data_IF_319607782755
#
_entry.id   IF_319607782755
#
_cell.length_a   1.000
_cell.length_b   1.000
_cell.length_c   1.000
_cell.angle_alpha   90.00
_cell.angle_beta   90.00
_cell.angle_gamma   90.00
#
_symmetry.space_group_name_H-M   'P 1'
#
loop_
_entity.id
_entity.type
_entity.pdbx_description
1 polymer ?
#
# COMPACT_ATOMS: atom_id res chain seq x y z
N UNK A 1 12.47 -19.22 12.38
CA UNK A 1 11.98 -18.26 13.22
C UNK A 1 10.18 -18.47 13.45
N UNK A 2 9.18 -18.77 14.23
CA UNK A 2 8.12 -19.00 14.10
C UNK A 2 7.22 -17.82 14.57
N UNK A 3 6.59 -17.38 13.61
CA UNK A 3 5.80 -16.16 14.02
C UNK A 3 4.96 -16.72 15.02
N UNK A 4 5.18 -16.10 16.21
CA UNK A 4 3.95 -16.20 17.51
C UNK A 4 3.09 -14.56 17.89
N UNK A 5 4.10 -13.40 17.90
CA UNK A 5 3.18 -12.25 18.12
C UNK A 5 3.45 -11.64 17.11
N UNK A 6 2.67 -10.58 17.14
CA UNK A 6 1.90 -9.67 15.97
C UNK A 6 1.90 -8.21 16.23
N UNK A 7 2.48 -7.51 16.25
CA UNK A 7 2.31 -5.63 16.15
C UNK A 7 1.37 -5.42 15.29
N UNK A 8 0.25 -5.25 15.17
CA UNK A 8 -0.54 -4.28 14.15
C UNK A 8 -0.51 -2.88 14.53
N UNK A 9 -0.25 -2.12 13.94
CA UNK A 9 -0.37 -0.59 13.67
C UNK A 9 -1.48 -0.13 12.59
N UNK A 10 -2.02 0.06 13.52
CA UNK A 10 -3.39 0.71 12.41
C UNK A 10 -4.80 0.35 12.88
N UNK A 11 -5.79 0.61 13.94
CA UNK A 11 -6.75 0.29 13.81
C UNK A 11 -7.88 0.75 12.95
N UNK A 12 -7.58 0.67 11.47
CA UNK A 12 -8.17 1.14 10.58
C UNK A 12 -8.97 0.05 10.14
N UNK A 13 -9.90 -0.55 8.60
CA UNK A 13 -10.53 -1.36 8.31
C UNK A 13 -9.33 -2.35 8.08
N UNK A 14 -8.36 -2.20 7.55
CA UNK A 14 -7.45 -3.33 7.18
C UNK A 14 -6.35 -3.57 8.48
N UNK A 15 -5.82 -3.16 9.29
CA UNK A 15 -5.62 -3.34 10.66
C UNK A 15 -6.31 -3.89 11.71
N UNK A 16 -7.63 -4.04 11.64
CA UNK A 16 -8.61 -4.40 12.23
C UNK A 16 -8.49 -5.51 11.66
N UNK A 17 -8.69 -5.91 9.83
CA UNK A 17 -9.35 -7.27 9.51
C UNK A 17 -7.96 -7.90 9.65
N UNK A 18 -6.55 -7.43 10.02
CA UNK A 18 -6.02 -8.19 10.27
C UNK A 18 -5.51 -8.90 12.15
N UNK A 19 -5.60 -8.16 12.27
CA UNK A 19 -5.84 -8.61 14.12
C UNK A 19 -6.91 -9.51 14.61
N UNK A 20 -8.18 -9.23 13.46
CA UNK A 20 -9.36 -10.43 14.06
C UNK A 20 -8.87 -12.05 13.04
N UNK A 21 -8.43 -11.80 11.72
CA UNK A 21 -7.81 -13.04 11.54
C UNK A 21 -6.95 -13.54 12.04
N UNK A 22 -5.91 -12.85 12.35
CA UNK A 22 -4.49 -13.57 12.98
C UNK A 22 -4.76 -14.14 14.29
N UNK A 23 -5.53 -12.89 15.05
CA UNK A 23 -6.03 -13.55 16.63
C UNK A 23 -7.05 -15.15 16.46
N UNK A 24 -8.00 -14.57 15.37
CA UNK A 24 -8.89 -15.88 15.75
C UNK A 24 -7.87 -17.03 14.93
N UNK A 25 -6.69 -16.85 14.60
CA UNK A 25 -6.04 -17.79 14.09
C UNK A 25 -4.47 -18.52 14.95
N UNK A 26 -4.82 -17.79 16.16
CA UNK A 26 -3.89 -18.39 17.67
C UNK A 26 -2.25 -17.11 17.59
N UNK A 27 -1.99 -16.30 17.14
CA UNK A 27 -1.48 -15.81 17.24
C UNK A 27 -1.56 -14.30 18.46
N UNK A 28 -0.92 -13.97 18.96
CA UNK A 28 -0.48 -13.11 19.87
C UNK A 28 -0.57 -11.81 19.40
N UNK A 29 -1.95 -11.37 18.63
CA UNK A 29 -2.03 -9.93 18.51
C UNK A 29 -2.38 -8.89 19.24
N UNK A 30 -0.78 -7.90 18.75
CA UNK A 30 -1.28 -6.36 19.84
C UNK A 30 -1.77 -5.47 18.83
N UNK A 31 -2.52 -4.66 18.66
CA UNK A 31 -3.04 -3.63 18.19
C UNK A 31 -3.06 -2.39 18.67
N UNK A 32 -2.10 -1.75 17.84
CA UNK A 32 -2.12 0.22 18.13
C UNK A 32 -2.33 1.15 17.32
N UNK A 33 -2.82 2.09 17.98
CA UNK A 33 -3.36 3.03 17.25
C UNK A 33 -3.20 4.35 17.81
N UNK A 34 -2.78 5.25 17.15
CA UNK A 34 -2.42 6.69 17.96
C UNK A 34 -3.52 7.46 18.25
N UNK A 35 -4.89 7.09 18.14
CA UNK A 35 -6.25 7.73 18.53
C UNK A 35 -6.24 6.71 19.20
N UNK A 36 -6.52 7.25 20.72
CA UNK A 36 -7.31 6.13 21.74
C UNK A 36 -8.60 6.16 21.62
N UNK A 37 -9.38 6.77 21.47
CA UNK A 37 -10.46 7.37 20.83
C UNK A 37 -11.37 6.41 19.44
N UNK A 38 -9.92 5.75 18.88
CA UNK A 38 -10.23 4.39 17.86
C UNK A 38 -10.35 3.03 18.43
N UNK A 39 -9.86 2.98 19.35
CA UNK A 39 -9.31 1.88 20.37
C UNK A 39 -10.67 1.39 21.32
N UNK A 40 -10.66 2.43 21.55
CA UNK A 40 -12.11 2.75 23.43
C UNK A 40 -12.97 1.87 22.61
N UNK A 41 -13.96 1.65 21.96
CA UNK A 41 -14.94 0.76 21.41
C UNK A 41 -13.94 -1.02 21.40
N UNK A 42 -12.99 -1.10 21.04
CA UNK A 42 -12.76 -2.66 21.19
C UNK A 42 -12.46 -3.05 22.34
N UNK A 43 -11.54 -1.79 23.24
CA UNK A 43 -11.15 -2.02 24.89
C UNK A 43 -12.43 -2.45 25.45
N UNK A 44 -13.32 -1.69 25.25
CA UNK A 44 -14.70 -2.14 26.03
C UNK A 44 -15.34 -3.42 25.88
N UNK A 45 -15.22 -3.51 24.62
CA UNK A 45 -15.44 -4.58 24.14
C UNK A 45 -14.73 -6.29 24.28
N UNK A 46 -13.27 -5.70 24.86
CA UNK A 46 -12.51 -6.79 24.57
C UNK A 46 -11.52 -7.66 23.06
N UNK A 47 -12.45 -6.79 22.31
CA UNK A 47 -11.63 -7.76 21.18
C UNK A 47 -12.94 -7.23 20.59
N UNK A 48 -12.65 -7.82 18.56
CA UNK A 48 -13.75 -7.48 17.62
C UNK A 48 -14.44 -8.78 17.10
N UNK A 49 -15.62 -8.55 16.28
CA UNK A 49 -16.37 -9.10 15.99
C UNK A 49 -16.03 -9.24 13.94
N UNK A 50 -16.06 -10.57 14.20
CA UNK A 50 -15.08 -10.99 12.46
C UNK A 50 -16.55 -11.48 11.77
N UNK A 51 -16.60 -11.14 10.24
CA UNK A 51 -17.61 -11.59 9.82
C UNK A 51 -17.13 -12.09 8.53
N UNK A 52 -17.15 -12.28 7.31
CA UNK A 52 -17.38 -12.99 6.11
C UNK A 52 -16.05 -13.47 5.56
N UNK A 53 -15.56 -13.80 4.70
CA UNK A 53 -14.53 -14.32 4.11
C UNK A 53 -13.26 -15.17 4.88
N UNK A 54 -12.97 -14.30 6.16
CA UNK A 54 -12.06 -15.11 7.23
C UNK A 54 -12.56 -15.82 8.07
N UNK A 55 -14.15 -15.55 8.20
CA UNK A 55 -14.88 -16.73 8.91
C UNK A 55 -15.64 -15.64 9.92
N UNK A 56 -16.44 -16.36 11.35
CA UNK A 56 -16.83 -15.48 11.79
C UNK A 56 -17.05 -16.00 13.52
N UNK A 57 -17.02 -14.65 14.53
CA UNK A 57 -16.99 -14.98 15.72
C UNK A 57 -15.99 -13.55 16.56
N UNK A 58 -15.75 -13.49 17.93
CA UNK A 58 -15.84 -13.14 18.33
C UNK A 58 -14.20 -13.53 18.71
N UNK A 59 -13.25 -12.31 18.38
CA UNK A 59 -11.71 -12.09 18.97
C UNK A 59 -11.35 -11.38 19.77
N UNK A 60 -10.74 -11.92 20.73
CA UNK A 60 -10.06 -11.58 22.31
C UNK A 60 -8.54 -11.05 21.30
N UNK A 61 -8.17 -9.77 21.47
CA UNK A 61 -6.42 -8.96 21.29
C UNK A 61 -5.86 -9.35 22.95
N UNK A 62 -4.88 -9.71 22.66
CA UNK A 62 -4.05 -9.49 23.68
C UNK A 62 -3.14 -8.07 24.73
N UNK A 63 -3.25 -7.35 23.72
CA UNK A 63 -3.40 -5.49 23.66
C UNK A 63 -4.01 -5.11 22.80
N UNK A 64 -4.59 -3.99 23.50
CA UNK A 64 -5.28 -2.50 22.55
C UNK A 64 -4.40 -1.47 23.22
N UNK A 65 -3.64 -0.68 22.53
CA UNK A 65 -2.96 -0.28 23.08
C UNK A 65 -2.56 1.40 21.75
N UNK A 66 -2.44 2.45 22.76
CA UNK A 66 -1.77 3.94 21.80
C UNK A 66 -0.30 4.36 22.59
N UNK A 67 -0.02 3.10 23.71
CA UNK A 67 1.74 3.26 23.55
C UNK A 67 2.13 2.24 22.40
N UNK A 68 3.03 2.89 21.85
CA UNK A 68 3.75 2.42 20.96
C UNK A 68 4.86 1.43 21.51
N UNK A 69 5.25 1.60 22.21
CA UNK A 69 6.58 0.93 22.98
C UNK A 69 5.95 -0.36 23.85
N UNK A 70 4.64 -0.13 24.38
CA UNK A 70 4.39 -1.39 24.75
C UNK A 70 3.55 -2.47 23.57
N UNK A 71 3.27 -2.07 22.50
CA UNK A 71 2.62 -2.74 21.04
C UNK A 71 3.45 -3.60 20.85
N UNK A 72 4.89 -3.16 20.13
CA UNK A 72 6.09 -3.65 19.65
C UNK A 72 7.16 -4.40 20.69
N UNK A 73 7.06 -4.45 21.90
CA UNK A 73 7.96 -4.70 22.55
C UNK A 73 7.93 -6.41 22.34
N UNK A 74 9.09 -6.95 22.21
CA UNK A 74 8.91 -8.70 22.32
C UNK A 74 8.10 -9.05 21.13
N UNK A 75 7.54 -7.92 20.06
CA UNK A 75 7.01 -8.45 19.01
C UNK A 75 7.86 -9.24 17.85
N UNK A 76 7.87 -10.83 17.28
CA UNK A 76 8.63 -11.35 16.14
C UNK A 76 8.12 -10.45 14.86
N UNK A 77 7.02 -10.06 15.22
CA UNK A 77 6.98 -8.82 13.81
C UNK A 77 6.14 -7.84 13.75
N UNK A 78 6.29 -6.16 13.34
CA UNK A 78 5.76 -5.06 13.54
C UNK A 78 4.76 -4.98 11.77
N UNK A 79 2.99 -5.07 11.87
CA UNK A 79 2.55 -5.03 10.71
C UNK A 79 1.87 -3.61 10.26
N UNK A 80 2.50 -2.99 9.77
CA UNK A 80 2.00 -1.46 9.51
C UNK A 80 0.86 -1.75 8.29
N UNK A 81 -0.45 -1.21 8.60
CA UNK A 81 -1.50 -1.03 8.23
C UNK A 81 -2.14 -0.15 7.82
N UNK A 82 -1.38 1.30 7.64
CA UNK A 82 -2.31 3.01 7.64
C UNK A 82 -2.04 3.00 6.03
N UNK A 83 -2.69 4.53 6.00
CA UNK A 83 -1.86 4.75 4.93
C UNK A 83 -0.90 5.30 4.69
N UNK A 84 -0.49 4.86 3.44
CA UNK A 84 0.79 5.51 3.13
C UNK A 84 1.19 6.84 3.69
N UNK A 85 0.53 7.90 2.76
CA UNK A 85 0.41 9.18 3.61
C UNK A 85 0.93 9.22 4.61
N UNK A 86 0.54 8.39 5.90
CA UNK A 86 0.74 8.42 7.26
C UNK A 86 2.22 7.55 7.86
N UNK A 87 2.98 6.85 6.64
CA UNK A 87 4.41 6.79 6.73
C UNK A 87 5.25 7.41 7.18
N UNK A 88 5.49 8.70 7.06
CA UNK A 88 6.15 9.55 7.65
C UNK A 88 6.29 9.70 9.36
N UNK A 89 5.01 9.68 10.11
CA UNK A 89 5.11 9.49 11.29
C UNK A 89 5.20 8.09 11.69
N UNK A 90 5.38 7.41 11.00
CA UNK A 90 5.53 6.39 11.26
C UNK A 90 7.07 6.17 11.06
N UNK A 91 7.64 6.72 10.04
CA UNK A 91 8.86 6.72 10.64
C UNK A 91 9.84 7.06 11.60
N UNK A 92 9.47 8.37 11.61
CA UNK A 92 9.73 8.86 13.09
C UNK A 92 9.41 7.80 14.39
N UNK A 93 8.26 7.29 14.84
CA UNK A 93 7.92 6.56 15.91
C UNK A 93 8.88 5.52 15.85
N UNK A 94 8.78 4.74 14.75
CA UNK A 94 9.32 3.29 14.69
C UNK A 94 11.16 3.48 14.65
N UNK A 95 11.34 5.01 13.69
CA UNK A 95 12.76 5.02 14.20
C UNK A 95 13.59 5.15 15.50
N UNK A 96 12.97 5.67 16.59
CA UNK A 96 12.96 5.37 18.00
C UNK A 96 12.90 4.49 18.51
N UNK A 97 11.77 3.76 18.53
CA UNK A 97 11.19 2.84 18.81
C UNK A 97 11.58 1.36 18.96
N UNK A 98 11.61 0.93 17.33
CA UNK A 98 12.21 -0.14 17.38
C UNK A 98 13.60 -0.85 17.57
N UNK A 99 13.27 -1.68 18.19
CA UNK A 99 14.24 -2.52 19.01
C UNK A 99 15.56 -3.04 17.57
N UNK A 100 16.51 -3.52 17.72
CA UNK A 100 17.59 -3.77 16.90
C UNK A 100 17.09 -5.23 15.76
N UNK A 101 17.26 -4.62 14.69
CA UNK A 101 16.98 -6.19 13.63
C UNK A 101 15.74 -6.50 13.53
N UNK A 102 14.90 -5.48 13.94
CA UNK A 102 13.17 -5.51 13.53
C UNK A 102 13.20 -5.47 12.07
N UNK A 103 11.88 -6.67 12.35
CA UNK A 103 11.04 -6.63 10.79
C UNK A 103 9.16 -5.80 10.66
N UNK A 104 9.60 -4.86 9.90
CA UNK A 104 8.25 -4.54 9.66
C UNK A 104 7.54 -4.72 8.32
N UNK A 105 6.14 -5.45 8.08
CA UNK A 105 6.22 -5.82 7.63
C UNK A 105 4.66 -4.50 7.12
N UNK A 106 5.08 -4.05 5.81
CA UNK A 106 3.82 -2.93 5.00
C UNK A 106 2.88 -3.70 4.61
N UNK A 107 1.35 -4.10 4.98
CA UNK A 107 0.07 -4.55 4.41
C UNK A 107 -0.70 -3.32 4.12
N UNK A 108 -0.77 -2.85 2.84
CA UNK A 108 0.26 -2.41 1.94
C UNK A 108 0.98 -1.98 1.88
N UNK A 109 2.41 -2.16 0.93
CA UNK A 109 3.83 -0.94 0.72
C UNK A 109 3.31 0.04 -0.26
N UNK A 110 2.75 -0.46 -1.37
CA UNK A 110 1.89 0.26 -2.24
C UNK A 110 3.62 0.63 -3.35
N UNK A 111 3.73 1.61 -3.73
CA UNK A 111 5.32 2.22 -4.39
C UNK A 111 6.43 2.12 -3.81
N UNK A 112 6.99 1.13 -3.33
CA UNK A 112 7.98 1.10 -2.37
C UNK A 112 7.70 2.01 -1.28
N UNK A 113 6.91 1.74 -0.62
CA UNK A 113 6.99 1.72 1.17
C UNK A 113 7.64 1.08 1.96
N UNK A 114 7.87 -0.04 1.69
CA UNK A 114 9.02 -0.31 2.58
C UNK A 114 10.36 0.42 2.50
N UNK A 115 10.78 0.16 1.27
CA UNK A 115 12.01 1.50 0.52
C UNK A 115 12.01 2.55 1.14
N UNK A 116 10.91 3.11 1.27
CA UNK A 116 10.46 4.53 2.12
C UNK A 116 10.82 4.62 3.40
N UNK A 117 10.00 3.96 4.08
CA UNK A 117 10.14 3.67 5.47
C UNK A 117 11.58 3.48 6.58
N UNK A 118 12.23 2.17 5.21
CA UNK A 118 13.70 2.12 5.74
C UNK A 118 14.56 3.88 5.72
N UNK A 119 14.37 4.29 4.24
CA UNK A 119 15.01 5.48 3.94
C UNK A 119 14.90 6.59 4.95
N UNK A 120 13.65 7.00 5.37
CA UNK A 120 13.48 8.13 6.32
C UNK A 120 13.47 7.46 7.49
N UNK A 121 13.80 6.31 7.98
CA UNK A 121 14.47 5.97 9.25
C UNK A 121 15.39 6.42 9.64
N UNK A 122 16.60 5.95 8.43
CA UNK A 122 17.90 6.09 8.08
C UNK A 122 18.34 7.82 8.03
N UNK A 123 17.12 7.93 7.78
CA UNK A 123 17.41 10.17 6.98
C UNK A 123 17.28 10.45 8.32
N UNK A 124 16.61 9.85 9.68
CA UNK A 124 16.19 10.95 10.77
C UNK A 124 17.08 10.15 11.77
N UNK A 125 17.48 8.76 12.16
CA UNK A 125 18.27 8.09 12.96
C UNK A 125 19.59 7.74 12.98
N UNK A 126 19.82 7.52 11.25
CA UNK A 126 21.22 7.02 10.88
C UNK A 126 21.21 5.56 10.74
N UNK A 127 20.53 4.82 11.14
CA UNK A 127 19.76 3.38 11.22
C UNK A 127 19.66 2.47 10.10
N UNK A 128 20.86 1.90 9.91
CA UNK A 128 20.51 0.47 8.68
C UNK A 128 19.85 -0.67 9.10
N UNK A 129 19.88 -1.31 10.09
CA UNK A 129 19.34 -2.40 10.70
C UNK A 129 17.81 -2.65 10.20
N UNK A 130 17.41 -2.05 10.32
CA UNK A 130 15.65 -2.17 9.87
C UNK A 130 15.48 -2.92 8.81
N UNK A 131 14.92 -3.98 9.02
CA UNK A 131 14.64 -4.89 7.89
C UNK A 131 13.16 -4.62 7.55
N UNK A 132 12.52 -4.05 6.23
CA UNK A 132 11.05 -4.11 5.48
C UNK A 132 10.77 -4.94 4.67
N UNK A 133 9.46 -5.54 4.44
CA UNK A 133 8.90 -6.18 3.52
C UNK A 133 7.31 -5.84 3.19
N UNK A 134 7.04 -5.74 2.02
CA UNK A 134 5.64 -5.32 1.90
C UNK A 134 4.66 -6.44 0.58
N UNK A 135 3.51 -6.24 0.75
CA UNK A 135 2.80 -6.96 -0.43
C UNK A 135 2.09 -5.71 -1.39
N UNK A 136 1.64 -5.86 -2.24
CA UNK A 136 1.58 -5.09 -3.36
C UNK A 136 0.03 -4.43 -2.98
N UNK A 137 -0.49 -4.93 -2.10
CA UNK A 137 -1.98 -4.50 -2.08
C UNK A 137 -2.41 -4.99 -0.72
N UNK A 138 -3.01 -4.38 0.24
CA UNK A 138 -3.93 -5.02 1.72
C UNK A 138 -4.28 -6.27 1.04
N UNK A 139 -4.27 -7.28 1.96
CA UNK A 139 -4.23 -8.33 2.27
C UNK A 139 -6.22 -8.95 1.74
N UNK A 140 -6.39 -7.58 2.52
CA UNK A 140 -8.10 -8.18 2.79
C UNK A 140 -8.82 -6.64 1.91
N UNK A 141 -10.06 -7.43 1.79
CA UNK A 141 -10.86 -6.56 1.21
C UNK A 141 -12.07 -6.94 2.16
N UNK A 142 -12.04 -5.33 2.79
CA UNK A 142 -12.75 -5.15 4.45
C UNK A 142 -13.37 -4.08 4.82
N UNK A 143 -14.25 -3.97 5.33
CA UNK A 143 -14.91 -2.81 5.91
C UNK A 143 -15.26 -2.52 7.79
N UNK A 144 -15.03 -1.82 8.57
CA UNK A 144 -15.38 -1.64 9.70
C UNK A 144 -17.12 -1.55 9.48
N UNK A 145 -18.14 -2.59 9.89
CA UNK A 145 -19.35 -2.70 9.96
C UNK A 145 -19.97 -2.03 11.00
N UNK A 146 -19.03 -2.10 11.96
CA UNK A 146 -20.19 -1.37 13.47
C UNK A 146 -18.48 -0.64 14.19
N UNK A 147 -18.56 -0.26 15.60
CA UNK A 147 -17.57 0.20 16.16
C UNK A 147 -16.19 -0.69 16.49
N UNK A 148 -17.18 -2.03 16.71
CA UNK A 148 -15.57 -3.06 17.27
C UNK A 148 -16.42 -4.51 15.77
N UNK A 149 -16.74 -4.02 15.08
CA UNK A 149 -16.96 -5.43 13.75
C UNK A 149 -16.75 -5.02 12.90
N UNK A 150 -15.63 -5.98 12.06
CA UNK A 150 -15.62 -5.97 10.72
C UNK A 150 -15.85 -7.00 9.62
N UNK A 151 -15.97 -6.33 8.61
CA UNK A 151 -16.54 -7.48 7.76
C UNK A 151 -15.61 -7.57 6.72
N UNK A 152 -14.75 -9.03 6.60
CA UNK A 152 -13.41 -9.30 5.56
C UNK A 152 -14.34 -9.83 3.93
N UNK A 153 -14.62 -9.01 2.89
CA UNK A 153 -15.25 -9.51 1.84
C UNK A 153 -14.55 -10.69 1.24
N UNK A 154 -12.96 -10.21 1.28
CA UNK A 154 -12.20 -11.16 0.78
C UNK A 154 -10.85 -11.12 1.06
N UNK A 155 -10.13 -12.41 1.32
CA UNK A 155 -9.11 -12.63 1.29
C UNK A 155 -8.17 -12.85 -0.14
N UNK A 156 -6.56 -11.68 -0.08
CA UNK A 156 -6.16 -12.29 -1.27
C UNK A 156 -5.57 -13.35 -1.70
N UNK A 157 -5.99 -13.79 -2.80
CA UNK A 157 -5.57 -15.44 -3.41
C UNK A 157 -3.73 -15.41 -3.85
N UNK A 158 -3.33 -14.04 -3.68
CA UNK A 158 -2.36 -14.17 -4.98
C UNK A 158 -1.77 -12.29 -4.57
N UNK A 159 -0.31 -12.50 -3.55
CA UNK A 159 0.16 -11.01 -3.24
C UNK A 159 1.33 -11.39 -3.37
N UNK A 160 2.13 -10.59 -4.37
CA UNK A 160 3.50 -10.40 -4.47
C UNK A 160 4.20 -9.72 -3.29
N UNK A 161 5.36 -10.27 -2.70
CA UNK A 161 6.08 -9.85 -1.75
C UNK A 161 7.37 -9.73 -2.13
N UNK A 162 7.91 -8.76 -1.71
CA UNK A 162 9.12 -7.96 -1.63
C UNK A 162 9.92 -7.89 -0.28
N UNK A 163 10.88 -7.40 -0.03
CA UNK A 163 11.83 -7.35 1.09
C UNK A 163 12.80 -5.75 0.52
N UNK A 164 12.99 -5.05 1.88
CA UNK A 164 14.41 -4.35 1.66
C UNK A 164 14.81 -3.90 2.65
N UNK A 165 16.51 -4.37 2.88
CA UNK A 165 17.17 -4.78 1.63
C UNK A 165 16.80 -6.04 1.02
N UNK A 166 16.70 -6.73 -0.25
CA UNK A 166 16.40 -8.12 -0.79
C UNK A 166 17.28 -8.55 -0.59
N UNK A 167 18.21 -8.42 -0.09
CA UNK A 167 19.18 -9.73 0.74
C UNK A 167 18.56 -10.76 1.95
N UNK A 168 17.66 -10.20 2.14
CA UNK A 168 16.47 -10.71 3.74
C UNK A 168 15.66 -10.90 3.12
N UNK A 169 15.26 -11.45 1.23
CA UNK A 169 14.46 -12.19 0.32
C UNK A 169 14.06 -13.15 0.85
N UNK A 170 14.72 -14.68 1.09
CA UNK A 170 14.36 -15.50 1.68
C UNK A 170 13.49 -15.84 2.91
N UNK A 171 14.58 -15.12 3.97
CA UNK A 171 14.11 -15.18 5.08
C UNK A 171 12.31 -14.39 5.39
N UNK A 172 12.48 -13.73 5.28
CA UNK A 172 11.68 -13.22 5.31
C UNK A 172 10.29 -13.26 4.42
N UNK A 173 10.26 -13.71 3.68
CA UNK A 173 9.13 -14.48 2.73
C UNK A 173 8.38 -15.97 3.38
N UNK A 174 9.56 -16.85 3.93
CA UNK A 174 9.56 -17.43 4.81
C UNK A 174 8.67 -17.02 6.31
N UNK A 175 9.14 -16.18 6.71
CA UNK A 175 8.57 -15.64 8.51
C UNK A 175 7.16 -15.19 7.95
N UNK A 176 6.58 -14.23 6.85
CA UNK A 176 5.15 -13.41 6.13
C UNK A 176 4.71 -14.89 5.82
N UNK A 177 5.10 -15.88 5.19
CA UNK A 177 4.36 -17.37 4.58
C UNK A 177 3.87 -17.81 5.42
N UNK A 178 4.33 -17.81 6.88
CA UNK A 178 3.90 -18.26 7.98
C UNK A 178 2.57 -17.75 8.08
N UNK A 179 2.33 -16.64 7.91
CA UNK A 179 0.97 -15.51 8.34
C UNK A 179 0.31 -15.94 7.26
N UNK A 180 0.70 -15.21 5.95
CA UNK A 180 0.36 -15.32 4.98
C UNK A 180 0.29 -16.44 3.08
N UNK A 181 -0.02 -17.39 3.61
CA UNK A 181 0.46 -18.38 2.43
C UNK A 181 0.02 -17.93 0.99
N UNK A 182 -0.69 -17.00 0.83
CA UNK A 182 -0.66 -16.44 -0.57
C UNK A 182 0.51 -15.70 -1.13
N UNK A 183 1.29 -15.10 -0.47
CA UNK A 183 2.42 -13.84 -0.80
C UNK A 183 3.12 -15.02 -1.52
N UNK A 184 3.41 -14.31 -2.73
CA UNK A 184 4.39 -14.46 -4.05
C UNK A 184 5.98 -14.07 -4.26
N UNK A 185 6.90 -14.46 -4.36
CA UNK A 185 7.92 -13.76 -4.33
C UNK A 185 7.83 -12.82 -5.68
N UNK A 186 8.00 -11.52 -5.42
CA UNK A 186 8.62 -10.79 -6.42
C UNK A 186 9.59 -10.15 -6.31
N UNK A 187 10.39 -9.81 -7.50
CA UNK A 187 12.01 -9.81 -7.47
C UNK A 187 12.42 -8.91 -6.23
N UNK A 188 11.60 -7.62 -6.71
CA UNK A 188 12.35 -6.23 -5.45
C UNK A 188 10.85 -5.95 -5.22
N UNK A 189 10.87 -4.46 -4.38
CA UNK A 189 9.79 -3.37 -4.21
C UNK A 189 9.82 -2.68 -5.44
N UNK A 190 10.00 -2.53 -6.00
CA UNK A 190 9.72 -1.84 -7.60
C UNK A 190 9.07 -3.01 -8.47
N UNK A 191 8.86 -4.13 -8.13
CA UNK A 191 8.01 -5.07 -8.60
C UNK A 191 6.88 -5.03 -7.94
N UNK A 192 6.73 -5.34 -6.92
CA UNK A 192 5.51 -4.94 -5.97
C UNK A 192 5.06 -3.87 -6.07
N UNK A 193 5.69 -2.33 -5.75
CA UNK A 193 5.28 -1.07 -6.41
C UNK A 193 4.50 -0.92 -8.01
N UNK A 194 5.04 -1.50 -8.83
CA UNK A 194 4.21 -1.49 -10.15
C UNK A 194 3.30 -2.30 -10.85
N UNK A 195 3.02 -3.03 -9.31
CA UNK A 195 1.72 -4.18 -9.03
C UNK A 195 0.54 -3.72 -8.06
N UNK A 196 0.93 -1.79 -7.89
CA UNK A 196 -0.30 -1.26 -7.13
C UNK A 196 -0.98 -0.91 -7.91
N UNK A 197 -2.26 -1.53 -8.41
CA UNK A 197 -3.20 -1.52 -9.71
C UNK A 197 -3.78 0.15 -9.10
N UNK A 198 -4.11 0.28 -7.84
CA UNK A 198 -5.05 1.71 -6.97
C UNK A 198 -4.53 2.51 -7.86
N UNK A 199 -3.01 2.81 -7.95
CA UNK A 199 -2.49 3.95 -8.92
C UNK A 199 -3.07 4.32 -10.39
N UNK A 200 -2.97 3.13 -11.05
CA UNK A 200 -4.18 3.04 -12.29
C UNK A 200 -5.62 3.31 -12.33
N UNK A 201 -6.08 2.84 -11.02
CA UNK A 201 -7.32 3.09 -11.63
C UNK A 201 -8.39 4.14 -11.28
N UNK A 202 -8.21 4.53 -9.60
CA UNK A 202 -8.88 5.12 -9.11
C UNK A 202 -8.04 7.06 -9.52
N UNK A 203 -7.02 7.31 -9.77
CA UNK A 203 -6.55 8.83 -10.59
C UNK A 203 -7.86 8.96 -11.62
N UNK A 204 -8.11 8.33 -12.66
CA UNK A 204 -8.78 8.36 -13.78
C UNK A 204 -10.39 8.28 -13.18
N UNK A 205 -10.48 7.66 -12.47
CA UNK A 205 -12.11 7.51 -11.88
C UNK A 205 -12.18 8.55 -11.18
N UNK A 206 -11.50 9.16 -10.39
CA UNK A 206 -11.78 10.58 -9.46
C UNK A 206 -11.91 11.70 -10.36
N UNK A 207 -11.07 12.15 -11.35
CA UNK A 207 -10.57 12.81 -12.09
C UNK A 207 -11.65 13.06 -12.99
N UNK A 208 -11.58 11.86 -13.77
CA UNK A 208 -12.46 12.51 -14.73
C UNK A 208 -14.27 12.30 -14.58
N UNK A 209 -14.37 12.08 -13.00
CA UNK A 209 -15.93 12.40 -12.84
C UNK A 209 -16.22 13.22 -11.58
N UNK A 210 -14.72 14.41 -11.45
CA UNK A 210 -14.92 15.28 -10.13
C UNK A 210 -16.25 15.90 -9.88
N UNK A 211 -16.59 16.44 -11.37
CA UNK A 211 -18.25 17.35 -11.07
C UNK A 211 -19.07 16.57 -10.92
N UNK A 212 -19.07 15.27 -11.26
CA UNK A 212 -20.16 14.31 -10.90
C UNK A 212 -19.99 13.64 -9.48
N UNK A 213 -19.12 13.25 -8.78
CA UNK A 213 -18.47 12.88 -7.87
C UNK A 213 -19.12 14.53 -6.53
N UNK A 214 -18.82 15.60 -7.07
CA UNK A 214 -18.70 16.53 -5.98
C UNK A 214 -20.58 16.98 -6.02
N UNK A 215 -21.06 16.90 -7.18
CA UNK A 215 -22.46 17.05 -7.54
C UNK A 215 -23.41 16.32 -6.84
N UNK A 216 -23.15 15.23 -6.86
CA UNK A 216 -23.89 13.98 -6.03
C UNK A 216 -23.44 13.66 -4.98
N UNK A 217 -22.34 14.02 -4.54
CA UNK A 217 -21.31 13.87 -2.98
C UNK A 217 -20.82 12.08 -3.14
N UNK A 218 -20.70 11.80 -3.99
CA UNK A 218 -20.27 10.10 -4.41
C UNK A 218 -21.35 9.43 -4.28
N UNK A 219 -22.56 9.56 -4.50
CA UNK A 219 -23.68 9.06 -4.61
C UNK A 219 -23.95 8.15 -5.80
N UNK A 220 -22.91 7.45 -6.22
CA UNK A 220 -23.27 6.40 -7.71
C UNK A 220 -22.12 5.41 -7.15
N UNK A 221 -21.99 4.23 -7.99
CA UNK A 221 -21.57 3.22 -7.75
C UNK A 221 -19.90 3.36 -8.67
N UNK A 222 -19.17 3.70 -7.57
CA UNK A 222 -18.03 4.26 -8.24
C UNK A 222 -16.80 3.15 -9.31
N UNK A 223 -16.78 2.19 -9.43
CA UNK A 223 -16.24 1.38 -10.39
C UNK A 223 -16.77 0.89 -11.13
N UNK A 224 -18.56 0.82 -11.00
CA UNK A 224 -19.28 0.58 -11.66
C UNK A 224 -19.55 1.55 -12.88
N UNK A 225 -20.56 2.62 -12.06
CA UNK A 225 -20.83 3.75 -13.07
C UNK A 225 -20.18 4.77 -13.18
N UNK A 226 -19.22 4.82 -12.32
CA UNK A 226 -17.57 6.10 -12.45
C UNK A 226 -16.98 5.42 -14.03
N UNK A 227 -16.90 3.75 -14.18
CA UNK A 227 -15.93 3.59 -15.15
C UNK A 227 -16.85 3.31 -16.39
N UNK A 228 -16.60 4.61 -17.13
CA UNK A 228 -17.23 4.08 -18.77
C UNK A 228 -16.37 4.10 -19.77
N UNK A 229 -16.72 3.84 -20.80
CA UNK A 229 -15.81 3.27 -21.85
C UNK A 229 -14.68 4.56 -22.12
N UNK A 230 -15.07 5.70 -22.15
CA UNK A 230 -14.13 6.56 -22.05
C UNK A 230 -13.18 6.57 -20.58
N UNK A 231 -13.44 6.30 -19.52
CA UNK A 231 -12.69 6.87 -18.42
C UNK A 231 -12.18 5.22 -18.53
N UNK A 232 -12.39 3.93 -18.77
CA UNK A 232 -11.68 2.78 -19.23
C UNK A 232 -10.33 3.09 -20.35
N UNK A 233 -10.76 3.68 -21.33
CA UNK A 233 -9.56 3.55 -22.02
C UNK A 233 -8.02 4.70 -21.32
N UNK A 234 -9.13 5.61 -20.54
CA UNK A 234 -7.94 6.53 -20.13
C UNK A 234 -7.06 5.75 -18.84
N UNK A 235 -7.76 4.62 -18.23
CA UNK A 235 -7.06 3.97 -16.92
C UNK A 235 -6.36 2.31 -18.29
N UNK A 236 -6.95 2.00 -19.34
CA UNK A 236 -5.90 1.39 -20.13
C UNK A 236 -4.46 2.46 -20.51
N UNK A 237 -4.40 3.50 -21.15
CA UNK A 237 -3.14 3.98 -21.32
C UNK A 237 -2.73 4.52 -19.85
N UNK A 238 -2.90 4.74 -19.07
CA UNK A 238 -2.18 4.62 -17.83
C UNK A 238 -1.15 3.87 -17.64
N UNK A 239 -2.21 2.31 -17.30
CA UNK A 239 -1.44 1.15 -17.66
C UNK A 239 -0.41 0.78 -18.52
N UNK A 240 -0.59 1.41 -19.56
CA UNK A 240 0.79 1.20 -20.71
C UNK A 240 1.79 2.03 -20.52
N UNK A 241 1.49 3.47 -20.00
CA UNK A 241 2.76 4.48 -19.50
C UNK A 241 3.55 3.67 -18.17
N UNK A 242 2.38 3.14 -17.23
CA UNK A 242 3.37 2.37 -16.26
C UNK A 242 4.30 1.36 -16.58
N UNK A 243 3.35 0.45 -17.34
CA UNK A 243 4.11 -0.29 -17.85
C UNK A 243 5.46 -0.89 -18.54
N UNK A 244 5.21 0.49 -19.54
CA UNK A 244 6.75 1.16 -20.32
C UNK A 244 7.87 1.39 -19.44
N UNK A 245 7.58 1.97 -17.99
CA UNK A 245 8.03 3.22 -16.93
C UNK A 245 8.85 1.65 -16.30
N UNK A 246 8.22 0.84 -16.00
CA UNK A 246 8.38 -0.95 -15.17
C UNK A 246 9.81 -1.44 -16.03
N UNK A 247 9.65 -1.66 -17.36
CA UNK A 247 9.95 -2.24 -18.25
C UNK A 247 11.71 -1.23 -18.17
N UNK A 248 11.35 -0.35 -18.09
CA UNK A 248 12.63 0.88 -18.29
C UNK A 248 13.14 0.77 -16.86
N UNK A 249 13.14 0.15 -15.70
CA UNK A 249 13.30 0.12 -14.56
C UNK A 249 13.68 -1.36 -14.71
N UNK A 250 13.71 -2.09 -16.02
CA UNK A 250 13.95 -3.46 -15.50
C UNK A 250 12.88 -4.25 -15.30
N UNK A 251 11.83 -4.24 -14.92
CA UNK A 251 11.13 -4.85 -14.15
C UNK A 251 10.22 -5.35 -14.87
N UNK A 252 9.54 -6.56 -15.17
CA UNK A 252 8.31 -7.40 -15.86
C UNK A 252 6.98 -6.98 -15.16
N UNK A 253 6.20 -6.47 -15.48
CA UNK A 253 4.56 -6.36 -14.73
C UNK A 253 3.98 -6.66 -15.70
N UNK A 254 2.54 -7.28 -15.44
CA UNK A 254 1.56 -7.55 -16.18
C UNK A 254 0.72 -6.09 -16.22
N UNK A 255 -0.33 -6.76 -16.92
CA UNK A 255 -1.61 -5.53 -17.68
C UNK A 255 -2.29 -5.47 -16.00
N UNK A 256 -2.86 -4.52 -16.27
CA UNK A 256 -4.07 -4.00 -14.77
C UNK A 256 -5.45 -5.33 -14.40
N UNK A 257 -5.54 -5.56 -16.16
CA UNK A 257 -7.02 -6.60 -16.26
C UNK A 257 -6.11 -7.95 -15.87
N UNK A 258 -5.09 -7.89 -15.69
CA UNK A 258 -4.44 -9.79 -15.44
C UNK A 258 -3.94 -9.48 -13.76
N UNK A 259 -4.01 -8.21 -13.56
CA UNK A 259 -3.52 -8.48 -12.04
C UNK A 259 -4.72 -8.38 -11.03
N UNK A 260 -5.65 -7.49 -12.50
CA UNK A 260 -6.75 -7.33 -11.48
C UNK A 260 -7.76 -9.05 -11.38
N UNK A 261 -7.35 -9.83 -12.13
CA UNK A 261 -8.25 -10.95 -12.23
C UNK A 261 -7.71 -11.99 -11.29
N UNK A 262 -6.21 -11.75 -11.17
CA UNK A 262 -5.61 -12.70 -10.64
C UNK A 262 -5.67 -12.25 -8.67
N UNK A 263 -6.13 -11.27 -8.72
CA UNK A 263 -6.38 -10.84 -6.85
C UNK A 263 -7.93 -11.20 -6.80
N UNK A 264 -8.50 -11.81 -7.72
CA UNK A 264 -9.56 -12.25 -7.64
C UNK A 264 -10.93 -11.48 -7.98
N UNK A 265 -10.85 -10.01 -8.43
CA UNK A 265 -11.46 -9.21 -8.71
C UNK A 265 -12.66 -9.14 -9.71
N UNK A 266 -12.28 -9.91 -11.10
CA UNK A 266 -12.91 -9.84 -12.22
C UNK A 266 -12.85 -11.32 -12.44
N UNK A 267 -13.40 -11.48 -13.84
CA UNK A 267 -13.40 -13.18 -14.00
C UNK A 267 -12.25 -13.00 -15.34
N UNK A 268 -12.54 -14.42 -15.79
CA UNK A 268 -11.59 -14.72 -16.86
C UNK A 268 -12.07 -14.65 -18.41
N UNK A 269 -13.46 -14.65 -18.58
CA UNK A 269 -14.20 -13.59 -19.63
C UNK A 269 -14.09 -12.01 -19.71
N UNK A 270 -13.82 -11.51 -18.89
CA UNK A 270 -13.66 -9.86 -19.05
C UNK A 270 -12.41 -9.68 -19.09
N UNK A 271 -11.12 -10.15 -18.31
CA UNK A 271 -9.90 -10.42 -19.40
C UNK A 271 -9.72 -11.06 -20.94
N UNK A 272 -10.30 -11.32 -20.96
CA UNK A 272 -10.21 -11.90 -22.47
C UNK A 272 -10.69 -10.81 -23.19
N UNK A 273 -11.59 -9.96 -22.84
CA UNK A 273 -11.63 -8.88 -23.90
C UNK A 273 -10.67 -7.82 -23.71
N UNK A 274 -9.59 -7.58 -22.66
CA UNK A 274 -8.77 -6.49 -22.87
C UNK A 274 -8.86 -5.51 -22.30
N UNK A 275 -9.87 -5.16 -21.62
CA UNK A 275 -9.77 -3.59 -21.41
C UNK A 275 -9.81 -3.30 -19.51
N UNK A 276 -9.87 -2.23 -19.31
CA UNK A 276 -10.27 -2.21 -17.73
C UNK A 276 -11.72 -1.96 -17.72
N UNK A 277 -12.77 -1.40 -18.73
CA UNK A 277 -13.63 -0.96 -18.43
C UNK A 277 -14.52 -2.41 -18.46
N UNK A 278 -14.29 -3.34 -19.22
CA UNK A 278 -14.68 -4.66 -19.13
C UNK A 278 -14.13 -5.37 -17.97
N UNK A 279 -13.22 -5.56 -17.31
CA UNK A 279 -12.61 -5.96 -16.35
C UNK A 279 -13.54 -5.45 -14.82
N UNK A 280 -13.73 -3.72 -14.87
CA UNK A 280 -14.43 -3.22 -13.82
C UNK A 280 -15.86 -3.40 -13.52
N UNK A 281 -16.80 -3.69 -15.04
CA UNK A 281 -17.85 -3.59 -15.10
C UNK A 281 -18.11 -5.37 -14.38
N UNK A 282 -16.77 -6.20 -14.40
CA UNK A 282 -17.41 -7.68 -13.89
C UNK A 282 -16.98 -8.04 -12.92
N UNK A 283 -17.23 -6.84 -12.43
CA UNK A 283 -16.31 -6.70 -10.70
C UNK A 283 -16.86 -6.60 -9.50
N UNK A 284 -17.42 -7.84 -9.40
CA UNK A 284 -18.27 -8.47 -8.49
C UNK A 284 -17.96 -7.57 -6.94
N UNK A 285 -16.42 -7.71 -6.31
CA UNK A 285 -16.37 -7.13 -5.06
C UNK A 285 -16.58 -6.05 -5.23
N UNK A 286 -16.27 -5.21 -6.36
CA UNK A 286 -16.47 -3.25 -6.35
C UNK A 286 -17.77 -3.00 -6.70
N UNK A 287 -18.71 -3.75 -6.87
CA UNK A 287 -20.27 -3.36 -7.58
C UNK A 287 -20.60 -2.65 -7.25
N UNK A 288 -21.24 -2.61 -5.99
CA UNK A 288 -21.79 -1.47 -4.76
C UNK A 288 -20.69 -0.60 -4.05
N UNK A 289 -19.65 -0.66 -4.41
CA UNK A 289 -19.18 0.82 -3.81
C UNK A 289 -19.35 2.02 -4.12
N UNK A 290 -19.82 3.10 -3.46
CA UNK A 290 -20.39 3.99 -3.74
C UNK A 290 -18.90 5.47 -4.03
N UNK A 291 -19.27 6.19 -4.34
CA UNK A 291 -17.90 6.90 -4.99
C UNK A 291 -17.63 7.56 -3.42
N UNK A 292 -16.02 8.38 -3.46
CA UNK A 292 -15.72 8.79 -2.10
C UNK A 292 -17.01 10.25 -1.84
N UNK A 293 -16.97 10.88 -0.69
CA UNK A 293 -18.43 12.10 -1.19
C UNK A 293 -17.56 13.46 -0.99
N UNK A 294 -16.27 13.80 -1.08
CA UNK A 294 -15.32 14.76 -1.49
C UNK A 294 -14.34 14.32 -2.30
N UNK A 295 -13.29 15.22 -3.13
CA UNK A 295 -12.38 15.25 -3.49
C UNK A 295 -11.05 14.92 -2.45
N UNK A 296 -11.32 15.37 -1.55
CA UNK A 296 -10.25 15.12 0.06
C UNK A 296 -10.55 13.78 0.33
N UNK A 297 -10.04 12.95 -0.72
CA UNK A 297 -9.82 11.61 -0.17
C UNK A 297 -8.75 10.52 -0.58
N UNK A 298 -8.49 9.69 0.27
CA UNK A 298 -7.16 8.92 -0.20
C UNK A 298 -6.96 8.44 -1.78
N UNK A 299 -8.17 8.03 -2.26
CA UNK A 299 -7.92 7.93 -3.94
C UNK A 299 -7.78 8.61 -4.95
N UNK A 300 -7.43 10.04 -4.20
CA UNK A 300 -6.37 11.07 -4.79
C UNK A 300 -5.28 11.36 -4.38
N UNK A 301 -5.43 11.23 -2.83
CA UNK A 301 -3.68 11.56 -2.20
C UNK A 301 -2.61 10.77 -1.95
N UNK A 302 -3.49 9.09 -1.78
CA UNK A 302 -2.21 8.49 -1.99
C UNK A 302 -2.25 8.29 -3.33
N UNK A 303 -2.55 7.57 -4.37
CA UNK A 303 -2.48 6.88 -5.78
C UNK A 303 -2.01 8.09 -6.56
N UNK A 304 -2.33 9.09 -6.64
CA UNK A 304 -1.66 10.49 -7.08
C UNK A 304 -0.25 10.87 -7.05
N UNK A 305 -0.28 11.24 -5.20
CA UNK A 305 0.93 11.84 -4.46
C UNK A 305 2.12 10.69 -4.22
N UNK A 306 1.70 9.39 -4.35
CA UNK A 306 2.93 8.19 -3.49
C UNK A 306 2.35 6.97 -5.03
N UNK A 307 1.54 7.58 -5.85
CA UNK A 307 1.31 6.18 -6.86
C UNK A 307 2.28 7.13 -8.17
N UNK A 308 1.42 7.91 -8.97
CA UNK A 308 1.43 8.32 -10.03
C UNK A 308 3.04 9.15 -10.07
N UNK A 309 3.18 9.90 -9.01
CA UNK A 309 4.34 10.84 -9.08
C UNK A 309 5.60 10.02 -8.85
N UNK A 310 6.33 8.84 -7.99
CA UNK A 310 7.31 8.29 -8.01
C UNK A 310 7.02 7.79 -9.54
N UNK A 311 6.26 6.75 -9.92
CA UNK A 311 5.94 6.64 -11.44
C UNK A 311 6.99 7.28 -12.17
N UNK A 312 6.10 8.64 -12.32
CA UNK A 312 6.39 9.76 -13.49
C UNK A 312 7.76 10.17 -13.21
N UNK A 313 8.62 10.66 -11.97
CA UNK A 313 10.01 10.98 -11.90
C UNK A 313 11.02 9.94 -12.54
N UNK A 314 10.65 8.56 -11.92
CA UNK A 314 10.80 7.03 -12.21
C UNK A 314 11.00 7.22 -13.92
N UNK A 315 9.82 7.79 -14.51
CA UNK A 315 10.01 7.41 -16.30
C UNK A 315 11.10 8.21 -16.52
N UNK A 316 10.93 9.61 -16.19
CA UNK A 316 11.61 10.80 -16.53
C UNK A 316 12.86 10.81 -16.10
N UNK A 317 13.58 10.15 -15.37
CA UNK A 317 14.95 9.72 -15.03
C UNK A 317 15.46 8.29 -16.05
N UNK A 318 14.61 7.68 -16.35
CA UNK A 318 15.13 6.70 -17.44
C UNK A 318 14.94 6.84 -19.13
N UNK A 319 14.40 8.27 -18.91
CA UNK A 319 13.78 8.48 -20.89
C UNK A 319 13.09 8.40 -20.82
N UNK A 320 11.95 7.41 -20.13
CA UNK A 320 10.22 7.05 -20.66
C UNK A 320 9.51 8.62 -20.40
N UNK A 321 8.65 9.11 -21.82
CA UNK A 321 7.57 9.89 -21.35
C UNK A 321 6.49 8.99 -20.54
N UNK A 322 5.60 10.26 -19.57
CA UNK A 322 4.45 9.72 -19.10
C UNK A 322 3.17 11.08 -19.12
N UNK A 323 3.63 10.98 -20.45
CA UNK A 323 2.17 12.72 -20.78
C UNK A 323 1.02 12.13 -19.56
N UNK A 324 0.42 10.81 -19.81
CA UNK A 324 -1.13 11.02 -19.06
C UNK A 324 -0.96 10.62 -17.79
N UNK A 325 0.12 10.67 -16.90
CA UNK A 325 0.43 10.45 -15.28
C UNK A 325 0.93 12.04 -15.15
N UNK A 326 1.45 12.47 -16.22
CA UNK A 326 2.07 14.26 -15.66
C UNK A 326 0.38 14.73 -15.43
N UNK A 327 -0.71 14.90 -16.74
CA UNK A 327 -2.15 15.23 -17.18
C UNK A 327 -2.24 14.97 -16.18
N UNK A 328 -2.66 13.86 -15.43
CA UNK A 328 -3.04 13.25 -14.30
C UNK A 328 -2.56 14.27 -12.67
N UNK A 329 -1.44 14.13 -12.78
CA UNK A 329 -0.94 14.49 -11.56
C UNK A 329 -1.27 16.21 -11.50
N UNK A 330 -0.94 16.61 -12.57
CA UNK A 330 -1.16 18.48 -12.68
C UNK A 330 -3.05 18.80 -12.35
N UNK A 331 -3.77 17.99 -12.75
CA UNK A 331 -5.41 17.78 -13.13
C UNK A 331 -5.34 17.69 -11.34
N UNK A 332 -5.29 16.52 -10.85
CA UNK A 332 -5.40 16.13 -9.85
C UNK A 332 -4.64 17.57 -8.68
N UNK A 333 -4.01 17.79 -8.97
CA UNK A 333 -3.38 19.03 -8.10
C UNK A 333 -3.91 20.52 -7.77
N UNK A 334 -4.73 20.56 -9.32
CA UNK A 334 -5.26 21.67 -9.70
C UNK A 334 -7.10 21.61 -8.49
N UNK A 335 -7.39 20.20 -8.46
CA UNK A 335 -8.78 19.79 -8.35
C UNK A 335 -8.72 20.13 -6.59
N UNK A 336 -7.86 19.86 -6.04
CA UNK A 336 -7.43 19.86 -4.41
C UNK A 336 -6.71 20.65 -4.00
N UNK A 337 -6.08 21.77 -4.53
CA UNK A 337 -5.76 22.94 -4.28
C UNK A 337 -3.82 22.55 -3.75
N UNK A 338 -3.45 21.55 -3.68
CA UNK A 338 -2.09 20.50 -3.43
C UNK A 338 -1.50 20.07 -4.73
N UNK A 339 -0.64 20.70 -4.38
CA UNK A 339 1.30 20.30 -5.15
C UNK A 339 1.65 18.96 -4.69
N UNK A 340 1.18 18.18 -5.30
CA UNK A 340 1.33 16.21 -5.23
C UNK A 340 2.75 16.24 -5.57
N UNK A 341 3.66 17.07 -6.56
CA UNK A 341 4.94 16.93 -6.72
C UNK A 341 6.17 17.56 -5.94
N UNK A 342 5.46 17.64 -5.19
CA UNK A 342 6.31 18.48 -3.79
C UNK A 342 6.42 17.65 -2.35
N UNK A 343 4.60 17.32 -2.57
CA UNK A 343 3.69 16.36 -1.36
C UNK A 343 4.35 15.14 -1.39
N UNK A 344 4.37 14.49 -2.55
CA UNK A 344 4.29 13.08 -2.77
C UNK A 344 5.58 12.60 -2.69
N UNK A 345 5.57 10.59 -3.37
CA UNK A 345 6.72 10.64 -2.79
C UNK A 345 7.35 10.52 -4.14
N UNK A 346 8.54 11.24 -4.12
CA UNK A 346 10.11 11.65 -4.48
C UNK A 346 10.82 10.99 -4.55
N UNK A 347 11.20 10.63 -6.35
CA UNK A 347 12.28 9.53 -6.08
C UNK A 347 13.66 9.86 -5.09
N UNK A 348 13.68 11.49 -4.58
CA UNK A 348 14.62 11.44 -3.61
C UNK A 348 14.29 10.62 -1.74
N UNK A 349 13.23 10.66 -1.90
CA UNK A 349 12.86 10.29 -0.26
C UNK A 349 12.70 8.73 -0.88
N UNK A 350 12.62 8.09 -1.52
CA UNK A 350 12.37 6.99 -2.14
C UNK A 350 14.23 5.69 -1.83
N UNK A 351 15.36 7.01 -1.92
CA UNK A 351 16.79 7.20 -1.85
C UNK A 351 17.40 6.50 -3.14
N UNK A 352 16.30 6.58 -4.15
CA UNK A 352 16.51 6.60 -6.14
C UNK A 352 17.07 7.35 -6.80
N UNK A 353 16.97 8.56 -6.46
CA UNK A 353 17.49 10.07 -7.05
C UNK A 353 18.70 9.43 -7.58
N UNK A 354 19.07 10.71 -8.51
CA UNK A 354 20.61 10.39 -9.32
C UNK A 354 20.91 8.83 -9.68
N UNK A 355 20.18 7.08 -9.43
CA UNK A 355 20.61 6.11 -9.75
C UNK A 355 20.26 6.11 -10.56
N UNK A 356 21.32 5.37 -11.88
CA UNK A 356 21.26 4.54 -13.20
C UNK A 356 20.16 3.33 -13.24
N UNK A 357 19.68 2.65 -14.03
CA UNK A 357 18.98 1.45 -14.18
C UNK A 357 20.10 0.08 -13.64
N UNK A 358 21.48 0.65 -14.04
CA UNK A 358 22.28 -0.59 -13.75
C UNK A 358 22.79 -0.84 -11.66
N UNK A 359 22.52 0.05 -11.65
CA UNK A 359 22.28 0.52 -9.88
C UNK A 359 21.52 0.37 -9.40
N UNK A 360 20.52 0.01 -9.83
CA UNK A 360 18.97 -0.37 -8.88
C UNK A 360 19.42 -1.60 -8.28
N UNK A 361 19.44 -2.87 -9.21
CA UNK A 361 19.51 -4.29 -8.95
C UNK A 361 20.39 -4.06 -7.52
N UNK A 362 21.73 -3.58 -7.69
CA UNK A 362 22.47 -3.58 -6.77
C UNK A 362 21.68 -2.68 -4.84
N UNK A 363 21.92 -1.83 -5.36
CA UNK A 363 20.97 -0.88 -4.29
C UNK A 363 19.42 -1.36 -4.13
N UNK A 364 18.90 -2.40 -3.95
CA UNK A 364 17.94 -2.88 -3.92
C UNK A 364 17.92 -4.11 -3.70
N UNK A 365 19.33 -4.78 -3.19
CA UNK A 365 19.67 -5.77 -2.71
C UNK A 365 20.19 -5.40 -1.68
N UNK A 366 21.12 -4.72 -2.03
CA UNK A 366 22.37 -4.65 -0.34
C UNK A 366 21.28 -3.44 0.11
N UNK A 367 21.07 -2.50 0.12
CA UNK A 367 20.45 -1.85 1.00
C UNK A 367 21.45 -0.09 1.34
N UNK A 368 20.64 0.13 2.36
CA UNK A 368 21.56 1.73 2.44
C UNK A 368 22.49 1.71 2.77
N UNK A 369 23.97 1.62 2.32
CA UNK A 369 24.96 2.24 2.59
C UNK A 369 25.28 3.16 3.64
N UNK A 370 26.62 2.42 5.25
CA UNK A 370 26.38 3.17 5.61
C UNK A 370 27.10 4.87 5.28
N UNK A 371 28.16 4.80 4.47
CA UNK A 371 28.61 6.00 3.87
C UNK A 371 27.81 6.90 3.21
N UNK A 372 26.38 6.96 3.19
CA UNK A 372 25.35 8.09 2.29
C UNK A 372 25.29 8.74 3.24
N UNK A 373 25.62 9.16 4.92
CA UNK A 373 25.67 10.25 5.63
C UNK A 373 25.92 11.75 4.80
N UNK A 374 26.91 11.78 3.73
CA UNK A 374 27.47 13.27 3.51
C UNK A 374 26.15 13.52 1.97
N UNK A 375 25.47 12.95 1.76
CA UNK A 375 24.61 14.15 0.50
C UNK A 375 23.13 14.22 1.39
N UNK A 376 22.64 13.83 2.51
CA UNK A 376 21.69 14.34 2.85
C UNK A 376 21.57 15.35 3.94
N UNK A 377 22.62 16.05 4.40
CA UNK A 377 22.49 17.13 4.95
C UNK A 377 22.37 18.61 4.67
N UNK A 378 22.26 18.48 3.24
CA UNK A 378 21.88 19.89 2.81
C UNK A 378 20.66 19.60 2.18
N UNK A 379 19.39 19.96 2.99
CA UNK A 379 17.98 20.62 2.82
C UNK A 379 17.75 21.65 3.59
N UNK A 380 17.29 22.65 3.05
CA UNK A 380 17.17 24.14 3.89
C UNK A 380 15.68 23.75 4.65
N UNK A 381 15.30 23.93 5.80
CA UNK A 381 13.83 23.58 5.98
C UNK A 381 12.87 24.43 5.40
#
# INVERSE_FOLDING_TARGET
MSVRSIAVLGAGNGGCAAAADLGARGFDVRLYNRSRARLEPLIERGGLERHGAAGEGFVELSLMTDDLAKAILGADLVMLTVPISAHPVFAELLGAALPPDSVVFLNPGHMGGGLFLAHEIYRLTGRTDVRTCEVSTLTYACRMDGAASVNIVQVMRRLPFASFPGRHQAALFELVGEIYPSITEARDVLETGFMDINAVEHPPQIICNAGWLEHTKGDYLFYYEGTTPGVGRVIDALDEERRSVALAAGVRTRRFVEIFHEMGYTTEAAVAKGTAHAALQDSSPNRWIKGPPSLDHRYLHEDVGWGLVPWAELGHSLGVETPLMDALITIGSALTGRDYRREGLTLRRLGLAGKSVDELPGYLREGIASRDRATTSQVPR
#
